data_IF_233738068695
#
_entry.id   IF_233738068695
#
_cell.length_a   1.000
_cell.length_b   1.000
_cell.length_c   1.000
_cell.angle_alpha   90.00
_cell.angle_beta   90.00
_cell.angle_gamma   90.00
#
_symmetry.space_group_name_H-M   'P 1'
#
loop_
_entity.id
_entity.type
_entity.pdbx_description
1 polymer ?
#
# COMPACT_ATOMS: atom_id res chain seq x y z
N UNK A 1 -9.55 -23.90 12.25
CA UNK A 1 -8.73 -23.67 11.15
C UNK A 1 -7.17 -23.90 11.62
N UNK A 2 -7.37 -23.31 12.26
CA UNK A 2 -5.59 -23.43 13.31
C UNK A 2 -4.76 -24.76 13.33
N UNK A 3 -5.60 -25.55 13.94
CA UNK A 3 -5.40 -27.03 14.32
C UNK A 3 -5.11 -28.09 13.08
N UNK A 4 -6.12 -27.82 12.71
CA UNK A 4 -6.36 -28.36 10.94
C UNK A 4 -5.01 -28.25 10.82
N UNK A 5 -4.55 -27.48 10.51
CA UNK A 5 -3.03 -27.02 9.80
C UNK A 5 -2.03 -27.29 10.08
N UNK A 6 -1.85 -27.18 11.64
CA UNK A 6 -0.77 -28.19 12.38
C UNK A 6 -0.62 -29.11 12.15
N UNK A 7 -1.39 -30.02 12.32
CA UNK A 7 -1.98 -31.59 11.83
C UNK A 7 -1.02 -31.90 10.71
N UNK A 8 -2.18 -31.08 10.00
CA UNK A 8 -1.33 -31.49 8.52
C UNK A 8 0.15 -31.24 8.16
N UNK A 9 0.50 -30.76 8.58
CA UNK A 9 2.13 -30.28 8.54
C UNK A 9 2.66 -31.37 9.96
N UNK A 10 2.47 -31.59 10.45
CA UNK A 10 2.58 -33.29 11.75
C UNK A 10 3.15 -32.70 12.85
N UNK A 11 2.93 -31.26 12.99
CA UNK A 11 3.08 -30.87 14.51
C UNK A 11 1.48 -30.80 15.49
N UNK A 12 1.95 -31.22 17.12
CA UNK A 12 1.45 -31.16 17.86
C UNK A 12 0.74 -30.44 18.39
N UNK A 13 -0.61 -29.54 17.95
CA UNK A 13 -0.88 -28.72 18.58
C UNK A 13 -1.45 -28.23 19.97
N UNK A 14 -1.27 -29.43 20.84
CA UNK A 14 -1.13 -28.99 22.14
C UNK A 14 0.49 -28.96 22.70
N UNK A 15 1.30 -28.60 21.66
CA UNK A 15 2.73 -28.50 22.60
C UNK A 15 2.11 -26.61 22.38
N UNK A 16 2.98 -26.13 23.71
CA UNK A 16 2.84 -25.05 24.31
C UNK A 16 2.93 -23.86 23.46
N UNK A 17 3.81 -23.83 22.79
CA UNK A 17 4.25 -23.21 21.67
C UNK A 17 3.08 -22.37 20.83
N UNK A 18 2.63 -23.20 20.55
CA UNK A 18 1.17 -23.38 19.62
C UNK A 18 -0.46 -23.68 19.72
N UNK A 19 -0.36 -23.42 21.56
CA UNK A 19 -1.55 -23.78 21.60
C UNK A 19 -2.36 -22.31 21.31
N UNK A 20 -1.54 -21.14 21.71
CA UNK A 20 -2.16 -19.72 21.85
C UNK A 20 -1.96 -19.30 20.24
N UNK A 21 -1.66 -20.16 19.37
CA UNK A 21 -1.51 -19.84 17.70
C UNK A 21 -3.02 -19.58 16.66
N UNK A 22 -3.95 -20.03 17.21
CA UNK A 22 -5.41 -19.81 16.38
C UNK A 22 -5.59 -18.24 16.84
N UNK A 23 -5.68 -18.32 17.86
CA UNK A 23 -5.69 -17.13 18.50
C UNK A 23 -5.12 -15.58 18.19
N UNK A 24 -3.82 -16.17 18.28
CA UNK A 24 -3.20 -14.59 17.81
C UNK A 24 -2.84 -14.64 16.37
N UNK A 25 -3.09 -16.08 15.37
CA UNK A 25 -2.79 -15.51 13.92
C UNK A 25 -4.26 -15.02 13.62
N UNK A 26 -5.91 -14.81 14.40
CA UNK A 26 -6.64 -14.45 14.22
C UNK A 26 -6.75 -13.14 14.38
N UNK A 27 -6.19 -12.46 15.34
CA UNK A 27 -5.90 -11.45 15.82
C UNK A 27 -4.84 -10.15 14.41
N UNK A 28 -4.05 -11.13 14.59
CA UNK A 28 -2.61 -10.66 13.28
C UNK A 28 -3.22 -10.48 12.26
N UNK A 29 -4.43 -11.34 11.92
CA UNK A 29 -4.93 -11.41 10.39
C UNK A 29 -5.65 -9.83 10.52
N UNK A 30 -6.51 -9.73 11.76
CA UNK A 30 -8.13 -9.19 11.73
C UNK A 30 -7.13 -7.55 11.74
N UNK A 31 -6.16 -6.99 12.16
CA UNK A 31 -4.91 -6.13 12.40
C UNK A 31 -4.63 -5.78 11.49
N UNK A 32 -3.67 -6.44 10.61
CA UNK A 32 -3.48 -6.20 9.26
C UNK A 32 -4.30 -6.56 7.81
N UNK A 33 -5.74 -7.01 7.88
CA UNK A 33 -6.80 -6.60 7.20
C UNK A 33 -7.68 -5.23 7.73
N UNK A 34 -7.43 -4.70 8.43
CA UNK A 34 -8.08 -4.12 9.06
C UNK A 34 -9.40 -3.33 8.22
N UNK A 35 -8.81 -2.89 7.06
CA UNK A 35 -9.35 -1.79 6.06
C UNK A 35 -10.12 -3.32 4.44
N UNK A 36 -10.29 -4.23 4.81
CA UNK A 36 -10.44 -5.32 3.50
C UNK A 36 -11.77 -4.98 3.42
N UNK A 37 -12.81 -4.63 3.91
CA UNK A 37 -14.30 -4.38 3.99
C UNK A 37 -14.59 -2.34 3.90
N UNK A 38 -13.67 -1.03 4.11
CA UNK A 38 -13.47 -0.62 3.92
C UNK A 38 -13.04 0.03 2.48
N UNK A 39 -14.47 0.95 1.72
CA UNK A 39 -14.26 1.50 0.21
C UNK A 39 -13.07 2.47 0.43
N UNK A 40 -12.41 2.79 -0.83
CA UNK A 40 -11.51 4.33 -1.18
C UNK A 40 -12.49 5.38 -0.63
N UNK A 41 -13.80 5.76 -0.99
CA UNK A 41 -14.81 6.63 -0.66
C UNK A 41 -14.42 7.25 0.77
N UNK A 42 -14.56 5.92 2.07
CA UNK A 42 -14.96 6.24 3.27
C UNK A 42 -13.35 6.47 3.67
N UNK A 43 -12.38 6.64 2.98
CA UNK A 43 -11.44 6.66 3.36
C UNK A 43 -10.92 8.14 3.28
N UNK A 44 -11.11 7.87 1.90
CA UNK A 44 -11.24 9.54 1.14
C UNK A 44 -11.71 10.38 2.44
N UNK A 45 -13.33 10.47 2.76
CA UNK A 45 -13.36 11.11 4.05
C UNK A 45 -12.71 11.04 5.27
N UNK A 46 -12.28 10.00 5.51
CA UNK A 46 -11.56 9.90 7.14
C UNK A 46 -10.44 10.85 7.60
N UNK A 47 -10.01 10.64 5.98
CA UNK A 47 -8.09 11.62 5.65
C UNK A 47 -8.39 12.78 4.81
N UNK A 48 -9.68 13.54 4.93
CA UNK A 48 -9.80 14.93 4.14
C UNK A 48 -9.30 15.60 5.15
N UNK A 49 -8.70 16.17 5.06
CA UNK A 49 -7.93 17.50 5.87
C UNK A 49 -6.93 17.93 4.77
N UNK A 50 -7.16 19.23 4.21
CA UNK A 50 -6.70 19.94 3.25
C UNK A 50 -6.82 21.62 3.50
N UNK A 51 -6.14 22.11 3.14
CA UNK A 51 -5.79 23.46 3.04
C UNK A 51 -5.58 24.32 2.22
N UNK A 52 -5.94 25.31 1.59
CA UNK A 52 -6.29 26.26 0.57
C UNK A 52 -4.57 26.61 0.52
N UNK A 53 -4.43 26.52 -1.02
CA UNK A 53 -2.97 27.37 -1.12
C UNK A 53 -2.34 27.64 -2.75
N UNK A 54 -2.66 28.60 -3.07
CA UNK A 54 -2.28 29.22 -4.63
C UNK A 54 -1.32 28.33 -5.51
N UNK A 55 -0.11 27.74 -4.55
CA UNK A 55 0.70 26.96 -5.14
C UNK A 55 0.44 25.89 -5.88
N UNK A 56 1.47 25.90 -7.17
CA UNK A 56 0.11 24.37 -8.50
C UNK A 56 1.47 23.52 -8.70
N UNK A 57 3.26 24.23 -7.60
CA UNK A 57 3.94 22.97 -7.80
C UNK A 57 3.86 22.16 -7.53
N UNK A 58 4.52 20.94 -7.80
CA UNK A 58 4.44 19.24 -7.77
C UNK A 58 5.11 19.56 -6.21
N UNK A 59 3.73 18.43 -5.65
CA UNK A 59 4.47 17.84 -4.44
C UNK A 59 4.78 16.73 -3.97
N UNK A 60 6.17 15.90 -3.24
CA UNK A 60 6.21 14.94 -3.18
C UNK A 60 6.15 14.31 -1.77
N UNK A 61 5.76 13.17 -1.30
CA UNK A 61 6.04 12.55 -0.24
C UNK A 61 6.56 10.98 -0.61
N UNK A 62 7.79 10.67 -0.33
CA UNK A 62 8.71 9.55 -0.30
C UNK A 62 9.06 8.85 0.98
N UNK A 63 9.67 7.42 0.32
CA UNK A 63 10.08 6.66 1.75
C UNK A 63 9.06 6.42 2.44
N UNK A 64 7.91 6.26 2.09
CA UNK A 64 6.53 6.10 2.78
C UNK A 64 6.75 4.38 2.98
N UNK A 65 7.38 4.05 4.49
CA UNK A 65 7.18 2.33 4.59
C UNK A 65 5.82 1.56 4.28
N UNK A 66 5.68 0.38 3.96
CA UNK A 66 4.06 -0.40 4.01
C UNK A 66 4.67 -1.60 3.73
N UNK A 67 3.41 -2.76 4.91
CA UNK A 67 3.45 -3.93 3.71
C UNK A 67 1.85 -4.19 3.83
N UNK A 68 1.84 -5.43 3.17
CA UNK A 68 0.13 -5.59 2.46
C UNK A 68 0.63 -7.27 2.51
N UNK A 69 -0.56 -7.99 1.91
CA UNK A 69 -0.48 -8.87 2.03
C UNK A 69 -1.09 -9.38 0.38
N UNK A 70 -0.26 -10.22 -0.10
CA UNK A 70 -1.06 -10.92 -1.83
C UNK A 70 -2.44 -11.39 -1.49
N UNK A 71 -3.31 -11.52 -2.42
CA UNK A 71 -4.67 -11.53 -2.60
C UNK A 71 -4.01 -12.97 -2.60
N UNK A 72 -3.72 -13.94 -3.45
CA UNK A 72 -3.09 -15.31 -3.94
C UNK A 72 -3.10 -16.66 -3.26
N UNK A 73 -2.54 -15.83 -2.13
CA UNK A 73 -1.55 -16.72 -1.10
C UNK A 73 -1.83 -16.35 0.46
N UNK A 74 -2.42 -15.30 0.52
CA UNK A 74 -2.39 -14.20 1.80
C UNK A 74 -0.59 -14.14 2.46
N UNK A 75 0.33 -14.14 1.57
CA UNK A 75 1.75 -14.14 1.49
C UNK A 75 2.03 -12.69 1.79
N UNK A 76 2.97 -12.05 2.84
CA UNK A 76 3.53 -10.73 2.97
C UNK A 76 4.06 -10.14 1.93
N UNK A 77 3.38 -9.24 1.66
CA UNK A 77 4.83 -8.09 0.57
C UNK A 77 5.07 -7.06 1.97
N UNK A 78 6.43 -7.16 2.05
CA UNK A 78 7.41 -6.65 2.59
C UNK A 78 8.53 -5.49 2.06
N UNK A 79 8.95 -5.04 2.74
CA UNK A 79 10.13 -3.62 2.38
C UNK A 79 9.45 -3.00 1.25
N UNK A 80 8.22 -2.62 1.59
CA UNK A 80 7.11 -2.08 0.80
C UNK A 80 8.04 -0.72 1.13
N UNK A 81 8.10 0.45 -0.01
CA UNK A 81 8.26 1.68 -0.09
C UNK A 81 7.42 2.28 -1.13
N UNK A 82 6.50 3.61 -0.68
CA UNK A 82 5.72 4.64 -1.36
C UNK A 82 6.42 5.73 -1.87
N UNK A 83 6.41 6.36 -2.94
CA UNK A 83 6.58 7.65 -3.16
C UNK A 83 5.33 8.12 -3.80
N UNK A 84 4.57 9.36 -3.61
CA UNK A 84 3.09 10.02 -3.75
C UNK A 84 3.52 11.44 -4.35
N UNK A 85 3.22 11.52 -5.63
CA UNK A 85 3.45 13.12 -6.36
C UNK A 85 2.24 13.81 -6.62
N UNK A 86 1.56 14.72 -6.75
CA UNK A 86 0.83 15.14 -7.11
C UNK A 86 0.69 16.91 -7.22
N UNK A 87 0.25 17.45 -8.23
CA UNK A 87 0.47 18.51 -8.28
C UNK A 87 -1.51 19.65 -8.13
N UNK A 88 -0.93 20.27 -6.79
CA UNK A 88 -1.89 20.90 -6.00
C UNK A 88 -3.58 21.85 -7.26
N UNK A 89 -4.30 21.77 -6.82
CA UNK A 89 -5.68 22.81 -7.40
C UNK A 89 -5.99 23.51 -6.54
N UNK A 90 -5.31 24.34 -6.06
CA UNK A 90 -5.69 25.50 -5.04
C UNK A 90 -5.94 24.58 -3.49
N UNK A 91 -5.53 23.50 -3.25
CA UNK A 91 -5.59 22.65 -2.35
C UNK A 91 -4.77 21.67 -2.21
N UNK A 92 -3.39 21.58 -0.99
CA UNK A 92 -3.03 20.93 -0.59
C UNK A 92 -3.33 19.71 0.62
N UNK A 93 -3.04 18.75 0.72
CA UNK A 93 -3.34 17.74 1.88
C UNK A 93 -2.40 17.81 3.13
N UNK A 94 -2.68 17.46 4.29
CA UNK A 94 -1.61 17.24 4.90
C UNK A 94 -1.07 16.02 4.92
N UNK A 95 0.36 16.28 5.01
CA UNK A 95 1.42 15.35 4.48
C UNK A 95 1.37 14.21 5.21
N UNK A 96 1.08 14.12 6.29
CA UNK A 96 0.93 12.88 7.12
C UNK A 96 -0.64 12.22 6.78
N UNK A 97 -1.35 12.61 6.24
CA UNK A 97 -2.75 12.00 5.54
C UNK A 97 -2.41 10.90 4.38
N UNK A 98 -1.33 11.95 3.45
CA UNK A 98 -0.87 10.69 2.44
C UNK A 98 -0.28 9.19 3.08
N UNK A 99 0.47 9.20 4.33
CA UNK A 99 0.92 7.98 4.80
C UNK A 99 0.36 7.41 5.65
N UNK A 100 -0.96 7.88 6.06
CA UNK A 100 -2.11 6.95 6.26
C UNK A 100 -3.09 6.45 5.56
N UNK A 101 -3.23 7.07 4.18
CA UNK A 101 -3.90 6.85 3.19
C UNK A 101 -3.30 5.62 2.31
N UNK A 102 -1.82 5.58 2.29
CA UNK A 102 -1.23 4.41 1.89
C UNK A 102 -1.04 2.97 2.98
N UNK A 103 -1.01 3.46 3.81
CA UNK A 103 -1.00 2.47 4.89
C UNK A 103 -2.83 1.67 5.17
N UNK A 104 -3.45 2.69 4.87
CA UNK A 104 -5.06 2.27 5.12
C UNK A 104 -5.53 1.00 3.98
N UNK A 105 -4.82 1.65 2.69
CA UNK A 105 -5.21 0.84 1.38
C UNK A 105 -4.53 -0.56 1.38
N UNK A 106 -3.03 -0.68 1.89
CA UNK A 106 -2.52 -1.56 1.85
C UNK A 106 -3.11 -2.74 3.30
N UNK A 107 -3.50 -2.39 3.90
CA UNK A 107 -4.32 -3.18 4.88
C UNK A 107 -5.53 -3.97 4.56
N UNK A 108 -5.34 -4.73 3.29
CA UNK A 108 -6.48 -5.43 2.07
C UNK A 108 -5.88 -6.66 1.80
N UNK A 109 -6.18 -7.50 1.04
CA UNK A 109 -6.02 -8.41 0.28
C UNK A 109 -5.55 -7.94 -1.14
N UNK A 110 -4.24 -7.37 -1.40
CA UNK A 110 -3.69 -6.98 -2.22
C UNK A 110 -3.11 -7.31 -3.45
N UNK A 111 -2.70 -6.59 -4.65
CA UNK A 111 -1.91 -6.93 -5.38
C UNK A 111 -0.97 -5.86 -5.76
N UNK A 112 0.15 -5.82 -5.92
CA UNK A 112 0.64 -4.03 -5.59
C UNK A 112 0.72 -3.10 -6.41
N UNK A 113 -0.42 -3.43 -7.68
CA UNK A 113 -0.61 -2.05 -8.93
C UNK A 113 -2.24 -1.68 -8.13
N UNK A 114 -2.86 -2.40 -7.62
CA UNK A 114 -3.94 -1.82 -6.80
C UNK A 114 -3.62 -0.97 -5.66
N UNK A 115 -2.52 -1.72 -4.73
CA UNK A 115 -2.08 -0.74 -3.59
C UNK A 115 -2.22 0.62 -4.62
N UNK A 116 -1.19 1.20 -5.41
CA UNK A 116 -0.90 2.05 -6.32
C UNK A 116 -2.13 2.63 -7.01
N UNK A 117 -2.88 2.07 -7.41
CA UNK A 117 -4.61 2.64 -7.97
C UNK A 117 -5.07 3.04 -6.83
N UNK A 118 -5.63 2.55 -5.83
CA UNK A 118 -5.94 3.08 -4.50
C UNK A 118 -5.51 4.43 -3.96
N UNK A 119 -4.49 4.29 -3.72
CA UNK A 119 -3.90 5.35 -2.99
C UNK A 119 -3.59 6.62 -4.07
N UNK A 120 -3.76 6.90 -5.19
CA UNK A 120 -3.90 7.85 -6.33
C UNK A 120 -5.50 7.92 -6.14
N UNK A 121 -6.44 7.11 -6.48
CA UNK A 121 -7.98 7.52 -6.45
C UNK A 121 -8.28 7.79 -5.17
N UNK A 122 -7.86 7.72 -3.86
CA UNK A 122 -7.94 8.35 -2.08
C UNK A 122 -7.80 10.16 -2.73
N UNK A 123 -6.28 9.82 -3.35
CA UNK A 123 -5.71 11.05 -3.42
C UNK A 123 -6.51 11.82 -4.16
N UNK A 124 -6.97 11.90 -5.08
CA UNK A 124 -8.15 12.22 -6.67
C UNK A 124 -9.03 12.53 -5.53
N UNK A 125 -9.69 11.86 -4.91
CA UNK A 125 -10.76 12.48 -4.69
C UNK A 125 -10.93 13.52 -2.91
N UNK A 126 -9.92 13.41 -2.84
CA UNK A 126 -9.52 14.43 -1.23
C UNK A 126 -9.18 16.20 -2.08
N UNK A 127 -8.21 15.23 -2.96
CA UNK A 127 -7.42 16.84 -3.25
C UNK A 127 -8.40 17.78 -4.54
N UNK A 128 -8.53 17.13 -5.45
CA UNK A 128 -9.83 17.29 -6.43
C UNK A 128 -8.32 17.68 -7.68
N UNK A 129 -7.48 17.10 -7.30
CA UNK A 129 -6.35 17.19 -8.45
C UNK A 129 -6.17 16.12 -9.06
N UNK A 130 -6.48 16.25 -10.64
CA UNK A 130 -6.39 15.32 -11.84
C UNK A 130 -4.46 14.63 -12.29
N UNK A 131 -3.79 14.85 -11.50
CA UNK A 131 -2.45 14.56 -11.73
C UNK A 131 -2.22 14.38 -10.32
N UNK A 132 -2.18 12.98 -10.53
CA UNK A 132 -1.52 12.04 -8.83
C UNK A 132 -0.60 11.21 -10.03
N UNK A 133 0.30 10.95 -9.17
CA UNK A 133 1.58 9.68 -9.33
C UNK A 133 1.86 8.99 -8.20
N UNK A 134 1.91 7.54 -8.46
CA UNK A 134 2.03 6.42 -6.85
C UNK A 134 3.15 5.46 -7.67
N UNK A 135 4.33 5.99 -6.77
CA UNK A 135 5.43 4.73 -7.54
C UNK A 135 5.52 3.77 -6.23
N UNK A 136 5.24 2.55 -6.14
CA UNK A 136 5.75 1.73 -5.08
C UNK A 136 6.69 0.62 -5.22
N UNK A 137 7.57 0.24 -4.46
CA UNK A 137 8.74 -0.68 -4.57
C UNK A 137 7.97 -1.92 -3.77
N UNK A 138 8.68 -3.10 -3.95
CA UNK A 138 7.97 -4.34 -2.68
C UNK A 138 9.16 -5.30 -3.27
N UNK A 139 9.30 -6.33 -1.84
CA UNK A 139 9.90 -7.48 -2.22
C UNK A 139 8.47 -8.38 -1.97
N UNK A 140 8.03 -9.85 -2.15
CA UNK A 140 6.70 -10.52 -2.12
C UNK A 140 7.42 -11.84 -1.79
N UNK A 141 6.65 -12.12 -0.32
CA UNK A 141 7.42 -13.65 -0.18
C UNK A 141 6.85 -14.74 -0.40
N UNK A 142 5.84 -14.85 -1.60
CA UNK A 142 5.75 -15.75 -2.74
C UNK A 142 6.18 -15.78 -3.69
N UNK A 143 7.05 -15.16 -3.69
CA UNK A 143 8.72 -15.17 -4.95
C UNK A 143 9.95 -15.77 -3.69
N UNK A 144 9.70 -14.81 -2.84
CA UNK A 144 11.40 -15.05 -2.05
C UNK A 144 11.23 -16.41 -0.92
N UNK A 145 10.07 -16.89 -0.46
CA UNK A 145 9.92 -18.15 0.47
C UNK A 145 9.59 -19.51 -0.10
N UNK A 146 8.82 -19.28 -1.40
CA UNK A 146 8.30 -20.42 -1.70
C UNK A 146 8.51 -20.58 -3.07
N UNK A 147 8.16 -21.96 -3.78
CA UNK A 147 8.04 -21.67 -5.93
C UNK A 147 9.11 -21.26 -6.05
N UNK A 148 9.82 -20.39 -6.69
CA UNK A 148 10.60 -19.76 -7.38
C UNK A 148 11.60 -20.05 -6.82
N UNK A 149 11.39 -18.93 -5.85
CA UNK A 149 12.46 -18.47 -4.30
C UNK A 149 13.75 -17.91 -4.85
N UNK A 150 13.15 -16.64 -5.19
CA UNK A 150 13.85 -15.42 -5.42
C UNK A 150 14.27 -14.45 -4.79
N UNK A 151 15.25 -14.77 -3.30
CA UNK A 151 15.49 -13.24 -2.52
C UNK A 151 15.86 -12.33 -3.35
N UNK A 152 15.79 -11.27 -2.36
CA UNK A 152 16.22 -9.82 -2.98
C UNK A 152 15.37 -9.52 -4.37
N UNK A 153 14.36 -9.88 -5.12
CA UNK A 153 13.42 -9.63 -6.45
C UNK A 153 12.77 -8.79 -5.91
N UNK A 154 12.96 -6.87 -6.52
CA UNK A 154 12.55 -5.79 -6.09
C UNK A 154 11.56 -5.53 -7.22
N UNK A 155 10.09 -5.49 -6.96
CA UNK A 155 8.98 -5.13 -7.86
C UNK A 155 8.34 -3.65 -7.81
N UNK A 156 8.73 -3.01 -9.11
CA UNK A 156 7.54 -2.00 -9.10
C UNK A 156 7.19 -1.31 -9.90
N UNK A 157 6.44 -0.51 -9.16
CA UNK A 157 4.75 -0.26 -10.12
C UNK A 157 4.48 0.73 -10.06
N UNK A 158 4.14 1.65 -10.99
CA UNK A 158 3.58 2.89 -10.98
C UNK A 158 1.87 3.10 -11.38
N UNK A 159 1.26 3.73 -10.53
CA UNK A 159 0.10 4.40 -10.80
C UNK A 159 -0.19 5.87 -11.19
N UNK A 160 -0.28 6.30 -12.09
CA UNK A 160 -0.53 7.76 -12.76
C UNK A 160 -2.17 8.66 -13.02
N UNK A 161 -2.37 9.64 -13.14
CA UNK A 161 -3.27 10.02 -14.20
C UNK A 161 -3.16 11.30 -14.38
N UNK A 162 -3.75 11.87 -15.48
CA UNK A 162 -3.70 13.11 -15.55
C UNK A 162 -2.48 13.66 -16.38
N UNK A 163 -1.44 14.76 -16.55
CA UNK A 163 -0.77 15.03 -16.78
C UNK A 163 0.75 14.19 -16.83
N UNK A 164 0.42 13.53 -15.33
CA UNK A 164 1.70 12.25 -15.84
C UNK A 164 1.92 10.70 -16.50
N UNK A 165 0.15 10.66 -17.24
CA UNK A 165 0.39 10.05 -18.19
C UNK A 165 0.86 10.43 -19.59
N UNK A 166 0.64 11.62 -19.73
CA UNK A 166 1.13 12.43 -21.25
C UNK A 166 2.27 12.68 -21.17
N UNK A 167 2.67 13.71 -20.08
CA UNK A 167 4.02 14.60 -19.91
C UNK A 167 5.26 13.57 -19.28
N UNK A 168 5.90 13.16 -20.16
CA UNK A 168 7.14 12.25 -19.75
C UNK A 168 8.18 13.13 -19.29
N UNK A 169 8.31 14.32 -19.49
CA UNK A 169 9.42 15.51 -18.40
C UNK A 169 8.96 15.80 -17.13
N UNK A 170 7.59 15.84 -16.71
CA UNK A 170 6.89 15.86 -15.37
C UNK A 170 7.38 14.23 -14.88
N UNK A 171 7.12 13.47 -15.62
CA UNK A 171 6.82 12.28 -14.98
C UNK A 171 8.39 11.69 -14.53
N UNK A 172 9.31 12.59 -15.46
CA UNK A 172 10.91 11.85 -15.25
C UNK A 172 11.60 12.91 -13.79
N UNK A 173 10.46 13.94 -14.22
CA UNK A 173 10.76 14.87 -12.45
C UNK A 173 10.25 14.33 -11.11
N UNK A 174 9.26 14.00 -11.46
CA UNK A 174 8.85 12.80 -10.14
C UNK A 174 9.89 11.84 -9.78
N UNK A 175 10.14 11.31 -10.90
CA UNK A 175 10.94 9.61 -10.36
C UNK A 175 12.50 10.53 -9.82
N UNK A 176 12.94 11.01 -10.30
CA UNK A 176 13.99 12.05 -10.08
C UNK A 176 14.05 12.54 -8.37
N UNK A 177 12.90 13.02 -8.55
CA UNK A 177 12.48 13.30 -6.75
C UNK A 177 11.97 12.02 -6.16
N UNK A 178 11.34 11.06 -6.74
CA UNK A 178 11.69 9.94 -5.54
C UNK A 178 12.42 8.94 -5.42
N UNK A 179 13.49 9.23 -6.06
CA UNK A 179 14.51 8.36 -5.79
C UNK A 179 15.39 8.02 -4.78
#
# INVERSE_FOLDING_TARGET
>A
LGDVYKRQVGEDPEREGLVETPRRFAEMVAEQLAYAAVPNEEIARAFDKTFSSPESDMVVVKDISLFSHCEHHIALMYNMKAAVGYIPRGRVIGLSKIARIADAVSKRLQIQERIGADIRDVMERITGAGDVIVLLEGEHSCMTARGIRKPGTLTRTISASGRFRTDGDLRKEFLSLAK
#
